data_IF_420789538896
#
_entry.id   IF_420789538896
#
_cell.length_a   1.000
_cell.length_b   1.000
_cell.length_c   1.000
_cell.angle_alpha   90.00
_cell.angle_beta   90.00
_cell.angle_gamma   90.00
#
_symmetry.space_group_name_H-M   'P 1'
#
loop_
_entity.id
_entity.type
_entity.pdbx_description
1 polymer ?
#
# COMPACT_ATOMS: atom_id res chain seq x y z
N UNK A 1 40.35 -46.65 -7.23
CA UNK A 1 38.71 -46.12 -7.80
C UNK A 1 38.50 -45.11 -6.59
N UNK A 2 39.06 -44.02 -7.41
CA UNK A 2 38.66 -42.55 -6.60
C UNK A 2 36.86 -42.07 -6.30
N UNK A 3 36.57 -41.84 -5.61
CA UNK A 3 35.10 -41.92 -5.44
C UNK A 3 35.21 -39.81 -5.31
N UNK A 4 34.69 -39.68 -6.87
CA UNK A 4 34.42 -38.17 -6.95
C UNK A 4 33.03 -37.78 -6.01
N UNK A 5 33.09 -37.13 -5.28
CA UNK A 5 31.60 -36.97 -4.70
C UNK A 5 31.29 -35.32 -5.08
N UNK A 6 30.17 -35.16 -5.63
CA UNK A 6 29.92 -34.29 -6.25
C UNK A 6 30.11 -32.52 -5.29
N UNK A 7 30.78 -31.92 -5.77
CA UNK A 7 30.88 -30.10 -4.90
C UNK A 7 29.23 -29.79 -4.88
N UNK A 8 28.97 -29.83 -3.83
CA UNK A 8 27.49 -29.13 -3.66
C UNK A 8 28.04 -27.58 -3.64
N UNK A 9 27.35 -27.11 -4.86
CA UNK A 9 27.46 -25.61 -5.16
C UNK A 9 26.77 -25.19 -4.12
N UNK A 10 27.52 -24.49 -3.04
CA UNK A 10 26.80 -23.32 -2.12
C UNK A 10 26.09 -22.20 -3.02
N UNK A 11 24.64 -22.52 -2.92
CA UNK A 11 23.48 -21.97 -3.01
C UNK A 11 24.09 -20.78 -2.37
N UNK A 12 24.93 -19.33 -2.87
CA UNK A 12 25.07 -18.16 -1.29
C UNK A 12 23.48 -17.71 -1.72
N UNK A 13 23.79 -17.90 0.12
CA UNK A 13 22.51 -17.00 0.54
C UNK A 13 22.56 -15.70 0.13
N UNK A 14 21.80 -15.44 -1.22
CA UNK A 14 21.64 -14.43 -1.54
C UNK A 14 20.22 -13.51 -0.10
N UNK A 15 20.70 -12.69 0.55
CA UNK A 15 19.57 -11.97 0.86
C UNK A 15 18.29 -11.52 0.15
N UNK A 16 17.09 -12.56 0.46
CA UNK A 16 16.03 -11.97 0.03
C UNK A 16 15.90 -10.69 0.12
N UNK A 17 15.83 -9.48 -0.85
CA UNK A 17 15.72 -8.30 -0.77
C UNK A 17 14.07 -8.55 0.14
N UNK A 18 14.19 -7.89 0.95
CA UNK A 18 12.58 -7.65 1.62
C UNK A 18 12.30 -6.26 1.07
N UNK A 19 11.14 -6.07 0.15
CA UNK A 19 10.66 -5.02 -0.67
C UNK A 19 10.85 -3.45 0.27
N UNK A 20 10.88 -2.49 0.35
CA UNK A 20 10.34 -1.71 0.93
C UNK A 20 9.25 -0.93 0.53
N UNK A 21 8.02 -0.88 1.51
CA UNK A 21 7.14 0.22 1.09
C UNK A 21 7.53 1.96 0.65
N UNK A 22 7.41 2.39 0.12
CA UNK A 22 7.79 3.55 -0.23
C UNK A 22 7.00 4.76 0.19
N UNK A 23 7.36 5.71 0.51
CA UNK A 23 6.72 6.84 1.32
C UNK A 23 6.95 8.25 0.38
N UNK A 24 5.70 8.80 0.20
CA UNK A 24 5.68 10.15 -0.61
C UNK A 24 5.25 11.51 0.38
N UNK A 25 5.40 12.35 0.00
CA UNK A 25 4.64 13.48 0.54
C UNK A 25 4.44 14.51 -0.69
N UNK A 26 3.38 15.12 -0.21
CA UNK A 26 2.49 16.32 -1.24
C UNK A 26 3.42 17.92 -0.30
N UNK A 27 4.01 17.56 0.72
CA UNK A 27 4.42 18.47 1.64
C UNK A 27 5.64 18.40 1.58
N UNK A 28 6.62 19.31 1.73
CA UNK A 28 8.13 19.36 2.21
C UNK A 28 8.54 19.04 3.24
N UNK A 29 8.35 17.90 4.06
CA UNK A 29 8.86 17.73 5.01
C UNK A 29 10.20 17.35 5.17
N UNK A 30 10.79 17.37 6.06
CA UNK A 30 12.60 16.80 6.18
C UNK A 30 12.45 15.80 6.45
N UNK A 31 13.56 15.36 6.24
CA UNK A 31 14.27 13.67 6.37
C UNK A 31 14.26 12.92 7.73
N UNK A 32 13.47 14.07 9.09
CA UNK A 32 13.59 13.79 10.32
C UNK A 32 12.21 13.69 10.03
N UNK A 33 11.31 13.99 9.67
CA UNK A 33 10.12 14.59 9.72
C UNK A 33 9.24 12.77 8.95
N UNK A 34 10.01 12.53 7.43
CA UNK A 34 9.82 11.36 7.06
C UNK A 34 9.93 10.43 7.80
N UNK A 35 11.33 10.11 8.23
CA UNK A 35 11.83 9.28 9.11
C UNK A 35 10.31 8.90 10.13
N UNK A 36 10.03 9.81 10.98
CA UNK A 36 9.11 9.95 11.90
C UNK A 36 8.13 9.55 11.55
N UNK A 37 7.31 9.69 10.09
CA UNK A 37 6.36 9.00 9.50
C UNK A 37 6.44 7.66 9.19
N UNK A 38 7.45 7.68 8.71
CA UNK A 38 7.68 6.12 8.04
C UNK A 38 7.51 5.09 9.91
N UNK A 39 8.19 5.49 10.83
CA UNK A 39 7.98 4.90 11.92
C UNK A 39 6.59 4.90 12.80
N UNK A 40 5.51 5.87 12.47
CA UNK A 40 4.25 5.98 12.87
C UNK A 40 3.41 5.07 11.85
N UNK A 41 3.65 4.77 10.79
CA UNK A 41 3.31 3.94 9.80
C UNK A 41 2.82 2.79 9.98
N UNK A 42 4.39 2.06 10.65
CA UNK A 42 5.27 1.02 10.51
C UNK A 42 4.20 0.35 12.10
N UNK A 43 3.81 1.68 13.01
CA UNK A 43 3.30 0.61 14.29
C UNK A 43 3.04 -0.29 14.38
N UNK A 44 1.49 -0.52 14.32
CA UNK A 44 0.47 -1.64 14.39
C UNK A 44 1.24 -2.86 13.39
N UNK A 45 2.07 -2.76 12.89
CA UNK A 45 2.42 -4.16 12.15
C UNK A 45 3.83 -4.39 12.96
N UNK A 46 4.26 -3.32 13.58
CA UNK A 46 5.90 -3.93 14.33
C UNK A 46 5.04 -4.66 15.66
N UNK A 47 4.23 -4.45 16.40
CA UNK A 47 3.37 -4.49 17.48
C UNK A 47 2.60 -5.64 16.98
N UNK A 48 2.49 -6.39 15.64
CA UNK A 48 1.62 -7.67 15.59
C UNK A 48 3.12 -8.30 14.95
N UNK A 49 4.00 -8.54 15.21
CA UNK A 49 5.27 -9.09 14.61
C UNK A 49 5.91 -9.00 13.18
N UNK A 50 5.58 -8.00 12.60
CA UNK A 50 6.01 -7.75 11.40
C UNK A 50 7.94 -6.90 11.99
N UNK A 51 8.50 -6.60 10.23
CA UNK A 51 9.74 -6.48 11.23
C UNK A 51 10.17 -4.60 10.81
N UNK A 52 10.90 -3.72 11.34
CA UNK A 52 11.31 -2.57 11.75
C UNK A 52 11.75 -2.13 10.40
N UNK A 53 11.54 -0.85 9.96
CA UNK A 53 11.99 -0.39 8.67
C UNK A 53 11.88 -0.89 7.23
N UNK A 54 10.72 -0.88 7.07
CA UNK A 54 9.82 -1.84 5.92
C UNK A 54 9.05 -0.93 4.98
N UNK A 55 8.92 0.36 5.99
CA UNK A 55 8.80 1.71 5.10
C UNK A 55 9.45 2.61 5.20
N UNK A 56 10.30 3.19 3.55
CA UNK A 56 10.89 4.32 3.67
C UNK A 56 10.85 5.47 3.07
N UNK A 57 11.55 6.62 2.91
CA UNK A 57 11.16 7.41 2.24
C UNK A 57 11.69 7.14 0.75
N UNK A 58 11.32 7.36 -0.60
CA UNK A 58 11.65 7.03 -1.16
C UNK A 58 12.60 8.40 -2.30
N UNK A 59 13.60 7.97 -3.14
CA UNK A 59 14.76 8.72 -3.25
C UNK A 59 14.73 10.45 -3.49
N UNK A 60 13.48 10.08 -4.66
CA UNK A 60 12.68 11.47 -4.73
C UNK A 60 11.23 11.61 -3.70
N UNK A 61 11.49 11.62 -2.33
CA UNK A 61 9.98 11.65 -2.04
C UNK A 61 8.92 12.53 -1.61
N UNK A 62 9.43 13.77 -2.45
CA UNK A 62 8.49 15.35 -2.38
C UNK A 62 7.60 15.21 -4.19
N UNK A 63 6.77 15.68 -3.84
CA UNK A 63 5.99 16.20 -4.75
C UNK A 63 4.95 17.18 -4.68
N UNK A 64 5.89 18.47 -4.56
CA UNK A 64 4.84 19.51 -4.39
C UNK A 64 4.34 20.03 -5.37
N UNK A 65 3.88 21.23 -5.08
CA UNK A 65 3.11 22.00 -6.39
C UNK A 65 2.29 21.36 -7.58
N UNK A 66 2.33 21.85 -8.90
CA UNK A 66 1.57 20.98 -9.92
C UNK A 66 1.70 19.46 -9.92
N UNK A 67 2.59 19.11 -9.72
CA UNK A 67 3.02 17.69 -9.28
C UNK A 67 2.48 16.96 -7.88
N UNK A 68 1.22 17.69 -7.26
CA UNK A 68 1.21 17.15 -6.09
C UNK A 68 -0.16 16.23 -6.48
N UNK A 69 -0.13 15.54 -7.50
CA UNK A 69 -0.86 14.44 -8.28
C UNK A 69 -0.61 13.26 -7.89
N UNK A 70 -1.61 12.60 -7.27
CA UNK A 70 -1.45 10.75 -7.49
C UNK A 70 -1.14 10.24 -8.66
N UNK A 71 -1.52 10.65 -9.62
CA UNK A 71 -0.91 10.26 -10.99
C UNK A 71 0.60 10.51 -11.68
N UNK A 72 1.46 11.49 -10.56
CA UNK A 72 2.94 11.43 -10.49
C UNK A 72 3.80 10.93 -10.14
N UNK A 73 2.69 10.81 -8.53
CA UNK A 73 3.92 9.53 -7.63
C UNK A 73 3.17 8.60 -8.75
N UNK A 74 2.78 8.09 -9.16
CA UNK A 74 2.47 6.36 -9.73
C UNK A 74 3.46 6.88 -10.65
N UNK A 75 3.48 7.34 -11.37
CA UNK A 75 4.50 6.98 -13.04
C UNK A 75 5.86 7.32 -12.30
N UNK A 76 6.45 8.02 -11.31
CA UNK A 76 7.94 7.96 -10.74
C UNK A 76 8.19 6.71 -9.98
N UNK A 77 7.25 6.35 -9.19
CA UNK A 77 6.98 4.87 -8.47
C UNK A 77 7.29 3.81 -9.37
N UNK A 78 6.59 3.58 -10.68
CA UNK A 78 6.50 2.58 -11.48
C UNK A 78 8.03 2.66 -12.14
N UNK A 79 8.40 3.66 -12.39
CA UNK A 79 10.23 3.91 -12.96
C UNK A 79 10.65 3.32 -11.70
N UNK A 80 10.51 3.95 -10.35
CA UNK A 80 11.63 3.75 -9.54
C UNK A 80 11.93 1.97 -9.50
N UNK A 81 11.05 1.23 -9.52
CA UNK A 81 10.80 -0.48 -8.74
C UNK A 81 11.35 -0.80 -10.30
N UNK A 82 11.65 -0.24 -11.46
CA UNK A 82 12.62 -0.90 -12.57
C UNK A 82 13.96 -1.43 -12.33
N UNK A 83 14.59 -0.68 -10.86
CA UNK A 83 15.59 -0.98 -10.63
C UNK A 83 16.20 -0.66 -9.04
N UNK A 84 16.88 -1.56 -8.76
CA UNK A 84 17.18 -1.20 -6.95
C UNK A 84 18.27 0.17 -7.11
N UNK A 85 17.72 0.79 -5.62
CA UNK A 85 18.19 2.10 -5.62
C UNK A 85 19.92 1.66 -4.53
N UNK A 86 20.55 2.69 -4.83
CA UNK A 86 21.82 2.93 -3.63
C UNK A 86 20.75 2.90 -2.47
N UNK A 87 21.47 2.16 -1.63
CA UNK A 87 20.89 2.59 0.01
C UNK A 87 21.91 2.63 1.10
N UNK A 88 22.03 2.80 2.32
CA UNK A 88 23.28 2.59 3.15
C UNK A 88 23.47 1.95 3.43
N UNK A 89 22.45 0.44 3.17
CA UNK A 89 23.72 -1.11 4.08
C UNK A 89 23.43 -2.01 2.63
N UNK A 90 23.62 -1.22 1.15
CA UNK A 90 23.32 -2.27 -0.31
C UNK A 90 21.96 -1.41 -1.05
N UNK A 91 21.71 -2.37 -1.88
CA UNK A 91 20.29 -2.09 -3.14
C UNK A 91 19.34 -2.37 -2.31
N UNK A 92 18.46 -1.44 -2.72
CA UNK A 92 17.10 -1.07 -1.71
C UNK A 92 16.11 -1.56 -3.21
N UNK A 93 15.69 -2.49 -2.86
CA UNK A 93 13.73 -2.60 -3.58
C UNK A 93 12.72 -1.99 -2.80
N UNK A 94 11.98 -1.31 -4.27
CA UNK A 94 10.81 -0.81 -3.46
C UNK A 94 9.17 -1.75 -4.01
N UNK A 95 8.83 -2.03 -3.15
CA UNK A 95 7.00 -2.95 -3.62
C UNK A 95 6.46 -2.17 -4.76
N UNK A 96 6.20 -3.24 -5.20
CA UNK A 96 5.59 -2.42 -6.77
C UNK A 96 4.23 -2.22 -6.92
N UNK A 97 3.51 -2.83 -5.95
CA UNK A 97 2.13 -2.75 -5.75
C UNK A 97 1.46 -1.46 -4.62
N UNK A 98 2.18 -1.48 -3.46
CA UNK A 98 2.07 -0.46 -2.20
C UNK A 98 2.60 0.38 -2.20
N UNK A 99 2.17 1.70 -1.78
CA UNK A 99 3.56 2.71 -1.55
C UNK A 99 2.10 3.78 -0.38
N UNK A 100 2.91 4.41 0.19
CA UNK A 100 2.36 5.47 0.92
C UNK A 100 2.65 7.10 0.40
N UNK A 101 1.75 7.44 0.45
CA UNK A 101 1.38 9.29 0.39
C UNK A 101 0.78 10.34 1.08
N UNK A 102 1.66 10.69 1.71
CA UNK A 102 1.47 11.64 2.61
C UNK A 102 1.21 13.44 2.10
N UNK A 103 -0.30 13.43 2.68
CA UNK A 103 -1.06 14.70 1.84
C UNK A 103 -0.81 15.88 2.30
N UNK A 104 -0.49 16.21 3.55
CA UNK A 104 -0.61 17.30 4.62
C UNK A 104 0.05 17.31 5.66
N UNK A 105 0.74 18.29 6.44
CA UNK A 105 1.82 18.29 7.59
C UNK A 105 0.88 18.10 9.03
N UNK A 106 -0.96 17.86 8.71
CA UNK A 106 -2.11 17.20 9.63
C UNK A 106 -1.88 15.82 9.67
N UNK A 107 -1.26 15.17 8.87
CA UNK A 107 -1.07 13.36 8.98
C UNK A 107 -1.89 12.11 10.18
N UNK A 108 -1.06 13.01 11.36
CA UNK A 108 -1.59 12.68 12.44
C UNK A 108 -2.90 12.75 12.60
N UNK A 109 -3.88 13.64 12.48
CA UNK A 109 -5.08 13.87 12.27
C UNK A 109 -6.33 13.13 11.15
N UNK A 110 -5.36 13.90 9.89
CA UNK A 110 -5.64 12.93 8.57
C UNK A 110 -5.83 11.85 7.71
N UNK A 111 -4.50 11.54 8.22
CA UNK A 111 -4.57 9.88 8.38
C UNK A 111 -3.28 9.86 7.32
N UNK A 112 -3.15 8.55 6.37
CA UNK A 112 -1.79 8.71 5.32
C UNK A 112 -3.02 7.80 4.19
N UNK A 113 -2.56 8.53 2.69
CA UNK A 113 -3.44 7.74 1.71
C UNK A 113 -2.35 6.42 1.20
N UNK A 114 -2.75 5.12 1.21
CA UNK A 114 -2.69 4.40 0.85
C UNK A 114 -2.96 3.66 -0.27
N UNK A 115 -1.89 3.68 -1.38
CA UNK A 115 -2.33 2.90 -2.90
C UNK A 115 -2.06 1.89 -3.41
N UNK A 116 -2.49 1.46 -4.07
CA UNK A 116 -2.72 0.16 -4.21
C UNK A 116 -2.84 0.46 -6.01
N UNK A 117 -1.71 -0.84 -6.80
CA UNK A 117 -1.51 -0.96 -8.09
C UNK A 117 -1.65 -2.38 -8.44
N UNK A 118 -2.20 -2.80 -7.72
CA UNK A 118 -2.38 -4.83 -7.79
C UNK A 118 -3.34 -4.84 -8.56
N UNK A 119 -3.26 -5.25 -9.47
CA UNK A 119 -4.17 -5.81 -10.58
C UNK A 119 -5.37 -6.48 -10.48
N UNK A 120 -5.13 -7.36 -9.58
CA UNK A 120 -6.11 -8.40 -8.14
C UNK A 120 -7.11 -7.35 -8.14
N UNK A 121 -6.91 -6.65 -6.35
CA UNK A 121 -7.27 -5.92 -6.25
C UNK A 121 -8.17 -5.02 -6.85
N UNK A 122 -7.43 -4.16 -7.93
CA UNK A 122 -8.39 -3.33 -8.53
C UNK A 122 -9.50 -3.80 -9.38
N UNK A 123 -9.31 -5.09 -9.54
CA UNK A 123 -10.61 -6.21 -10.45
C UNK A 123 -11.82 -6.28 -9.60
N UNK A 124 -11.19 -6.37 -8.03
CA UNK A 124 -12.54 -6.51 -6.90
C UNK A 124 -13.26 -4.90 -5.80
N UNK A 125 -12.50 -3.90 -6.58
CA UNK A 125 -13.45 -2.79 -6.58
C UNK A 125 -14.63 -2.81 -6.84
N UNK A 126 -15.16 -1.85 -6.32
CA UNK A 126 -16.96 -1.65 -6.82
C UNK A 126 -17.54 -0.38 -7.61
N UNK A 127 -16.45 -0.18 -8.64
CA UNK A 127 -16.42 0.95 -9.18
C UNK A 127 -16.73 0.75 -10.85
N UNK A 128 -17.03 -0.23 -11.12
CA UNK A 128 -17.83 -0.65 -12.64
C UNK A 128 -16.37 -0.49 -13.32
N UNK A 129 -15.21 -1.29 -13.07
CA UNK A 129 -13.75 -1.37 -13.48
C UNK A 129 -12.92 -0.10 -13.76
N UNK A 130 -13.52 0.86 -13.30
CA UNK A 130 -12.82 2.40 -13.16
C UNK A 130 -11.62 2.67 -12.45
N UNK A 131 -11.40 1.99 -11.62
CA UNK A 131 -9.91 1.13 -11.04
C UNK A 131 -9.02 0.79 -12.14
N UNK A 132 -9.66 -0.39 -12.40
CA UNK A 132 -9.05 -1.16 -13.45
C UNK A 132 -8.32 -0.14 -14.42
N UNK A 133 -9.57 0.72 -15.33
CA UNK A 133 -9.15 1.38 -16.60
C UNK A 133 -8.03 2.69 -15.57
N UNK A 134 -7.80 2.99 -14.70
CA UNK A 134 -6.90 3.75 -14.09
C UNK A 134 -5.94 3.13 -13.50
N UNK A 135 -5.90 2.33 -13.32
CA UNK A 135 -4.74 1.44 -12.66
C UNK A 135 -3.59 1.78 -11.55
N UNK A 136 -5.03 2.21 -10.99
CA UNK A 136 -4.68 2.53 -9.32
C UNK A 136 -6.05 2.69 -8.53
N UNK A 137 -5.64 2.17 -7.42
CA UNK A 137 -6.84 2.59 -6.24
C UNK A 137 -6.43 3.23 -5.02
N UNK A 138 -6.77 4.04 -4.09
CA UNK A 138 -6.40 4.79 -2.95
C UNK A 138 -7.32 4.64 -1.83
N UNK A 139 -6.73 4.68 -0.56
CA UNK A 139 -7.77 5.27 0.85
C UNK A 139 -6.49 5.41 1.61
N UNK A 140 -7.64 6.30 2.57
CA UNK A 140 -7.08 6.67 3.71
C UNK A 140 -7.15 5.87 4.79
N UNK A 141 -6.23 5.80 5.43
CA UNK A 141 -5.75 5.27 6.83
C UNK A 141 -5.00 6.10 7.78
N UNK A 142 -5.56 5.63 9.04
CA UNK A 142 -5.03 6.05 9.76
C UNK A 142 -3.14 5.91 9.74
N UNK A 143 -2.22 6.73 10.26
CA UNK A 143 -0.68 6.45 10.08
C UNK A 143 -0.03 5.01 11.01
N UNK A 144 -1.18 5.24 12.11
CA UNK A 144 -0.50 3.77 12.70
C UNK A 144 -0.75 2.14 12.10
N UNK A 145 -1.98 1.90 11.38
CA UNK A 145 -2.77 1.08 10.43
C UNK A 145 -2.21 0.76 9.59
N UNK A 146 -1.31 1.66 8.48
CA UNK A 146 -1.12 1.01 7.25
C UNK A 146 0.05 0.79 6.61
N UNK A 147 0.88 0.43 7.65
CA UNK A 147 2.04 -0.71 7.61
C UNK A 147 1.39 -1.52 7.67
N UNK A 148 0.91 -2.39 8.41
CA UNK A 148 -0.04 -3.75 8.63
C UNK A 148 -1.43 -3.80 7.69
N UNK A 149 -2.20 -2.84 7.42
CA UNK A 149 -2.61 -2.93 6.28
C UNK A 149 -2.00 -3.62 4.90
N UNK A 150 -1.05 -2.83 4.49
CA UNK A 150 0.24 -3.41 3.84
C UNK A 150 0.95 -5.10 3.78
N UNK A 151 1.17 -5.04 4.78
CA UNK A 151 1.40 -6.19 5.29
C UNK A 151 0.69 -7.46 5.12
N UNK A 152 -0.68 -7.09 5.59
CA UNK A 152 -1.37 -8.19 5.09
C UNK A 152 -2.16 -8.21 3.72
N UNK A 153 -2.21 -7.04 3.10
CA UNK A 153 -2.05 -7.15 1.49
C UNK A 153 -1.21 -8.29 0.43
N UNK A 154 0.17 -7.77 1.37
CA UNK A 154 0.90 -8.57 0.72
C UNK A 154 1.14 -9.91 0.53
N UNK A 155 0.57 -10.70 1.76
CA UNK A 155 0.70 -12.08 1.98
C UNK A 155 -1.06 -12.18 1.78
N UNK A 156 -1.57 -11.62 1.11
CA UNK A 156 -3.22 -12.03 0.91
C UNK A 156 -3.99 -12.30 1.87
N UNK A 157 -3.71 -12.01 3.42
CA UNK A 157 -4.80 -12.30 3.99
C UNK A 157 -5.76 -11.51 4.10
N UNK A 158 -6.46 -10.86 3.70
CA UNK A 158 -7.32 -9.81 3.59
C UNK A 158 -7.10 -8.95 2.18
N UNK A 159 -8.35 -8.48 1.47
CA UNK A 159 -8.39 -7.96 0.23
C UNK A 159 -8.72 -6.43 0.62
N UNK A 160 -8.48 -6.37 -0.75
CA UNK A 160 -8.07 -4.37 -0.74
C UNK A 160 -9.50 -3.72 -0.25
N UNK A 161 -10.56 -4.35 -0.79
CA UNK A 161 -12.02 -3.96 -0.33
C UNK A 161 -12.53 -3.84 0.92
N UNK A 162 -11.78 -5.08 1.55
CA UNK A 162 -12.01 -5.38 2.63
C UNK A 162 -11.38 -4.36 3.67
N UNK A 163 -10.42 -3.91 3.73
CA UNK A 163 -9.69 -3.23 4.21
C UNK A 163 -10.38 -1.67 4.56
N UNK A 164 -10.62 -1.67 3.22
CA UNK A 164 -11.25 -0.18 3.09
C UNK A 164 -12.90 0.11 3.62
N UNK A 165 -13.32 -0.70 4.56
CA UNK A 165 -14.46 -0.83 5.26
C UNK A 165 -14.68 -0.88 6.95
N UNK A 166 -12.68 -1.00 6.95
CA UNK A 166 -12.38 -1.03 8.51
C UNK A 166 -12.49 0.42 9.00
N UNK A 167 -13.20 0.87 9.84
CA UNK A 167 -13.55 2.36 10.51
C UNK A 167 -12.82 2.35 11.18
N UNK A 168 -11.98 1.63 12.39
CA UNK A 168 -11.06 1.41 13.40
C UNK A 168 -9.69 1.90 12.76
N UNK A 169 -9.09 1.71 11.38
CA UNK A 169 -8.17 2.48 10.70
C UNK A 169 -8.33 2.86 9.97
N UNK A 170 -9.53 4.15 9.97
CA UNK A 170 -9.78 5.30 9.07
C UNK A 170 -9.40 6.44 10.00
N UNK A 171 -8.76 7.69 9.52
CA UNK A 171 -8.81 8.90 10.33
C UNK A 171 -10.07 9.14 10.47
N UNK A 172 -10.15 9.78 11.11
CA UNK A 172 -11.45 10.47 11.85
C UNK A 172 -12.21 11.38 10.76
N UNK A 173 -13.12 11.06 10.31
CA UNK A 173 -14.29 12.21 8.95
C UNK A 173 -13.25 12.57 7.96
N UNK A 174 -12.83 12.19 7.00
CA UNK A 174 -12.49 12.11 5.86
C UNK A 174 -11.95 11.21 4.72
N UNK A 175 -13.16 11.23 4.07
CA UNK A 175 -13.24 10.35 2.80
C UNK A 175 -12.48 11.08 1.79
N UNK A 176 -11.19 10.30 0.76
CA UNK A 176 -10.56 10.51 -0.46
C UNK A 176 -11.57 10.63 -1.53
N UNK A 177 -12.39 9.65 -1.92
CA UNK A 177 -13.42 9.41 -2.96
C UNK A 177 -15.07 9.76 -3.24
N UNK A 178 -14.94 10.23 -1.99
CA UNK A 178 -16.90 10.32 -1.68
C UNK A 178 -17.77 9.25 -1.88
N UNK A 179 -17.32 8.43 -1.61
CA UNK A 179 -17.89 6.77 -1.01
C UNK A 179 -18.98 7.17 -0.09
N UNK A 180 -18.82 7.99 0.82
CA UNK A 180 -19.48 8.43 1.92
C UNK A 180 -19.85 7.05 3.04
N UNK A 181 -18.30 6.61 2.97
CA UNK A 181 -18.51 5.51 4.12
C UNK A 181 -18.99 3.98 3.47
N UNK A 182 -19.66 3.80 2.41
CA UNK A 182 -20.69 2.72 1.77
C UNK A 182 -19.53 1.81 1.29
N UNK A 183 -19.80 0.85 2.13
CA UNK A 183 -19.53 -0.56 1.16
C UNK A 183 -19.98 -0.85 -0.35
N UNK A 184 -19.06 -1.94 -1.23
CA UNK A 184 -19.14 -2.21 -1.79
C UNK A 184 -21.37 -3.06 -1.58
N UNK A 185 -21.42 -3.43 -0.70
CA UNK A 185 -22.97 -3.89 -0.61
C UNK A 185 -23.79 -2.87 -0.25
N UNK A 186 -23.15 -1.93 0.27
CA UNK A 186 -24.16 -0.73 0.57
C UNK A 186 -24.35 0.32 -0.99
N UNK A 187 -23.10 -0.11 -1.75
CA UNK A 187 -23.56 1.02 -3.20
C UNK A 187 -24.09 0.49 -4.18
N UNK A 188 -24.01 -1.34 -4.06
CA UNK A 188 -25.43 -2.25 -4.58
C UNK A 188 -25.71 -3.48 -4.05
N UNK A 189 -26.87 -3.02 -2.94
CA UNK A 189 -27.92 -3.74 -2.61
C UNK A 189 -28.04 -4.87 -3.70
N UNK A 190 -27.73 -5.65 -3.30
CA UNK A 190 -28.77 -7.30 -4.14
C UNK A 190 -29.62 -6.92 -4.05
N UNK A 191 -30.05 -6.58 -5.75
CA UNK A 191 -31.65 -6.83 -5.94
C UNK A 191 -32.20 -8.05 -4.93
N UNK A 192 -33.32 -8.36 -4.49
CA UNK A 192 -33.35 -9.22 -3.81
C UNK A 192 -33.78 -10.49 -5.04
N UNK A 193 -32.89 -11.06 -4.62
CA UNK A 193 -33.59 -12.65 -5.40
C UNK A 193 -34.73 -12.65 -5.58
N UNK A 194 -35.14 -12.59 -6.84
CA UNK A 194 -37.05 -13.05 -7.23
C UNK A 194 -36.80 -14.21 -7.48
N UNK A 195 -36.59 -15.15 -6.61
CA UNK A 195 -36.41 -16.59 -6.40
C UNK A 195 -37.26 -16.87 -5.02
N UNK A 196 -38.59 -16.70 -4.71
CA UNK A 196 -39.97 -17.19 -4.45
C UNK A 196 -41.15 -16.82 -3.81
N UNK A 197 -42.13 -17.22 -4.77
CA UNK A 197 -43.31 -16.80 -4.48
C UNK A 197 -44.57 -16.34 -5.60
N UNK A 198 -44.74 -16.66 -6.36
CA UNK A 198 -46.26 -17.71 -6.27
C UNK A 198 -46.52 -19.21 -7.13
N UNK A 199 -46.79 -20.23 -5.88
CA UNK A 199 -47.72 -21.09 -5.97
C UNK A 199 -48.90 -20.66 -6.38
N UNK A 200 -49.76 -20.91 -7.72
CA UNK A 200 -50.98 -21.06 -7.61
C UNK A 200 -51.29 -21.57 -8.92
#
# INVERSE_FOLDING_TARGET
MSNDVPSQSEAADTPTLVEKVALYSFHPFTDTELATIAKACEKDGYDNGGNEDFIAAAPKPHFTDSDGKVESVIAYHRDLVKSPTDGPDGPVSYDPNYFIVVKSPQWKKEGVLVVTLNEFELKEVPDDGEAVKRGWDAWMFTAKSSGLTILNLQIANMGWTEYTTWDDDQPEGQEVDGRDGKTWYEMHPEEPDEGERQQD
#
